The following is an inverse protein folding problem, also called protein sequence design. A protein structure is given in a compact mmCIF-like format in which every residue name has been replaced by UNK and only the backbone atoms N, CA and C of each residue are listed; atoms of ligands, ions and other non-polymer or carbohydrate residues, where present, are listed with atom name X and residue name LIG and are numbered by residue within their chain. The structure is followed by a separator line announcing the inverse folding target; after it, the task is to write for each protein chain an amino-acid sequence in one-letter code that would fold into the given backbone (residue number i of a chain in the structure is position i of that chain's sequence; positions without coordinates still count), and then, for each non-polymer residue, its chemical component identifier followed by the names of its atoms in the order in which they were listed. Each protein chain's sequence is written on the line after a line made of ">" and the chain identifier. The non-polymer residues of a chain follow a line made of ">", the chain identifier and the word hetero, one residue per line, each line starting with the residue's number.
data_IF_204956273282
#
_entry.id   IF_204956273282
#
_cell.length_a   1.000
_cell.length_b   1.000
_cell.length_c   1.000
_cell.angle_alpha   90.00
_cell.angle_beta   90.00
_cell.angle_gamma   90.00
#
_symmetry.space_group_name_H-M   'P 1'
#
loop_
_entity.id
_entity.type
_entity.pdbx_description
1 polymer ?
#
# COMPACT_ATOMS: atom_id res chain seq x y z
N UNK A 1 12.59 -51.28 -41.23
CA UNK A 1 12.65 -50.25 -41.91
C UNK A 1 11.36 -48.76 -41.57
N UNK A 2 11.54 -47.66 -40.30
CA UNK A 2 10.09 -46.70 -40.07
C UNK A 2 8.84 -47.36 -39.41
N UNK A 3 9.04 -47.57 -37.99
CA UNK A 3 8.37 -47.05 -37.23
C UNK A 3 7.64 -45.64 -36.85
N UNK A 4 6.57 -45.00 -36.96
CA UNK A 4 5.67 -43.89 -37.05
C UNK A 4 5.36 -43.45 -35.88
N UNK A 5 5.91 -43.51 -34.73
CA UNK A 5 5.21 -43.10 -33.20
C UNK A 5 5.06 -41.33 -32.94
N UNK A 6 4.02 -40.83 -33.64
CA UNK A 6 4.07 -39.45 -32.69
C UNK A 6 2.50 -39.30 -32.47
N UNK A 7 2.70 -39.68 -31.26
CA UNK A 7 1.71 -38.75 -30.18
C UNK A 7 1.79 -37.88 -29.14
N UNK A 8 1.98 -36.88 -29.48
CA UNK A 8 3.08 -35.45 -28.35
C UNK A 8 1.90 -35.52 -27.60
N UNK A 9 1.96 -35.72 -26.57
CA UNK A 9 1.10 -35.41 -25.50
C UNK A 9 1.43 -33.45 -24.91
N UNK A 10 -0.08 -32.92 -25.60
CA UNK A 10 0.19 -31.50 -25.05
C UNK A 10 -0.74 -31.29 -23.67
N UNK A 11 0.31 -31.38 -22.52
CA UNK A 11 -0.22 -30.56 -21.21
C UNK A 11 -0.80 -29.56 -21.68
N UNK A 12 -2.07 -29.44 -21.21
CA UNK A 12 -2.41 -27.81 -21.33
C UNK A 12 -2.52 -27.57 -19.47
N UNK A 13 -1.49 -26.86 -19.12
CA UNK A 13 -1.71 -26.39 -17.71
C UNK A 13 -2.51 -25.44 -17.55
N UNK A 14 -3.53 -25.72 -17.28
CA UNK A 14 -4.74 -24.72 -16.42
C UNK A 14 -4.12 -23.80 -15.44
N UNK A 15 -3.91 -23.03 -15.68
CA UNK A 15 -3.08 -21.78 -14.58
C UNK A 15 -5.03 -21.20 -14.27
N UNK A 16 -5.01 -21.38 -12.71
CA UNK A 16 -6.07 -20.89 -12.29
C UNK A 16 -5.45 -19.57 -11.48
N UNK A 17 -6.26 -18.53 -12.23
CA UNK A 17 -5.81 -17.05 -12.08
C UNK A 17 -6.94 -17.02 -10.35
N UNK A 18 -6.06 -17.14 -9.58
CA UNK A 18 -6.70 -16.44 -8.20
C UNK A 18 -7.13 -15.35 -8.89
N UNK A 19 -8.89 -14.55 -9.14
CA UNK A 19 -9.68 -13.51 -9.05
C UNK A 19 -9.41 -13.11 -7.49
N UNK A 20 -8.44 -12.86 -6.83
CA UNK A 20 -9.33 -12.50 -5.48
C UNK A 20 -10.16 -11.67 -5.98
N UNK A 21 -11.25 -11.71 -5.81
CA UNK A 21 -12.18 -10.51 -6.10
C UNK A 21 -11.87 -9.31 -4.64
N UNK A 22 -11.54 -8.55 -4.91
CA UNK A 22 -10.48 -7.06 -4.22
C UNK A 22 -12.04 -6.20 -3.62
N UNK A 23 -12.76 -6.69 -2.49
CA UNK A 23 -13.72 -5.42 -2.59
C UNK A 23 -13.43 -4.23 -3.25
N UNK A 24 -14.69 -3.72 -3.91
CA UNK A 24 -14.70 -2.52 -4.40
C UNK A 24 -13.93 -1.35 -3.31
N UNK A 25 -12.78 -0.69 -3.65
CA UNK A 25 -12.27 0.13 -3.00
C UNK A 25 -12.97 1.55 -2.99
N UNK A 26 -13.95 1.33 -1.97
CA UNK A 26 -14.82 2.51 -1.89
C UNK A 26 -13.52 3.49 -0.60
N UNK A 27 -14.01 4.64 -0.61
CA UNK A 27 -13.03 5.54 -0.52
C UNK A 27 -14.24 6.51 0.52
N UNK A 28 -15.68 6.06 1.16
CA UNK A 28 -16.49 7.11 1.07
C UNK A 28 -16.87 8.50 0.95
N UNK A 29 -16.81 9.58 1.67
CA UNK A 29 -16.94 10.86 1.16
C UNK A 29 -15.49 11.50 1.27
N UNK A 30 -14.35 10.45 1.37
CA UNK A 30 -12.88 11.17 1.64
C UNK A 30 -12.46 11.34 -0.33
N UNK A 31 -11.77 12.18 -0.53
CA UNK A 31 -10.91 13.09 -1.34
C UNK A 31 -9.82 13.13 -0.98
N UNK A 32 -9.05 11.94 -1.88
CA UNK A 32 -7.48 12.22 -1.98
C UNK A 32 -7.16 12.76 -3.00
N UNK A 33 -5.54 13.19 -3.23
CA UNK A 33 -4.59 13.20 -4.00
C UNK A 33 -3.74 12.30 -4.12
N UNK A 34 -3.32 11.66 -5.20
CA UNK A 34 -1.39 11.19 -5.15
C UNK A 34 -0.49 11.78 -5.85
N UNK A 35 0.25 12.72 -4.81
CA UNK A 35 1.25 13.52 -5.25
C UNK A 35 2.35 12.85 -5.68
N UNK A 36 2.53 11.85 -5.03
CA UNK A 36 3.80 10.75 -6.03
C UNK A 36 3.88 9.76 -5.96
N UNK A 37 4.13 9.35 -6.99
CA UNK A 37 4.24 7.64 -6.70
C UNK A 37 5.34 7.14 -8.14
N UNK A 38 6.31 6.24 -7.13
CA UNK A 38 7.37 5.77 -7.92
C UNK A 38 7.90 4.59 -7.10
N UNK A 39 9.30 3.97 -7.76
CA UNK A 39 9.51 2.52 -6.83
C UNK A 39 10.32 2.72 -5.57
N UNK A 40 10.48 3.85 -5.02
CA UNK A 40 10.94 4.21 -3.83
C UNK A 40 9.66 5.09 -2.85
N UNK A 41 8.69 5.48 -3.26
CA UNK A 41 7.39 6.69 -2.44
C UNK A 41 6.44 6.34 -3.04
N UNK A 42 5.14 6.21 -2.34
CA UNK A 42 3.93 6.85 -2.66
C UNK A 42 3.52 7.27 -1.31
N UNK A 43 2.70 9.12 -2.30
CA UNK A 43 2.62 10.40 -1.08
C UNK A 43 1.46 10.44 -1.45
N UNK A 44 0.18 10.53 -0.47
CA UNK A 44 -1.20 10.84 -0.61
C UNK A 44 -1.37 12.01 0.29
N UNK A 45 -2.18 13.07 -0.28
CA UNK A 45 -2.82 14.21 0.27
C UNK A 45 -4.47 13.77 0.90
N UNK A 46 -5.05 13.95 1.95
CA UNK A 46 -6.57 13.74 2.37
C UNK A 46 -6.82 14.95 2.29
N UNK A 47 -7.28 15.94 1.00
CA UNK A 47 -8.32 16.97 0.81
C UNK A 47 -9.83 16.90 1.85
N UNK A 48 -10.23 16.04 1.81
CA UNK A 48 -11.23 15.72 2.45
C UNK A 48 -11.15 14.50 3.21
N UNK A 49 -11.53 14.33 4.50
CA UNK A 49 -11.34 13.11 5.45
C UNK A 49 -12.95 12.33 5.30
N UNK A 50 -12.51 11.54 5.79
CA UNK A 50 -14.01 10.34 6.79
C UNK A 50 -12.99 9.15 6.69
N UNK A 51 -13.16 9.50 8.11
CA UNK A 51 -12.47 8.95 9.10
C UNK A 51 -12.87 7.08 9.24
N UNK A 52 -14.62 7.06 8.54
CA UNK A 52 -15.40 4.96 8.63
C UNK A 52 -13.88 5.02 7.22
N UNK A 53 -12.89 5.17 7.10
CA UNK A 53 -12.27 4.41 6.09
C UNK A 53 -11.00 4.77 6.65
N UNK A 54 -9.72 3.93 5.83
CA UNK A 54 -8.49 3.90 6.16
C UNK A 54 -7.85 4.07 5.01
N UNK A 55 -6.15 4.48 5.53
CA UNK A 55 -5.26 4.42 3.89
C UNK A 55 -4.98 3.52 2.87
N UNK A 56 -5.25 2.12 3.69
CA UNK A 56 -5.68 1.18 2.72
C UNK A 56 -6.12 1.28 1.76
N UNK A 57 -7.44 1.87 2.00
CA UNK A 57 -9.06 1.99 1.10
C UNK A 57 -8.64 3.02 -0.10
N UNK A 58 -8.02 3.42 0.36
CA UNK A 58 -7.22 4.92 -0.49
C UNK A 58 -6.09 4.37 -1.21
N UNK A 59 -5.26 3.90 -0.98
CA UNK A 59 -3.93 2.72 -1.75
C UNK A 59 -4.53 1.69 -2.51
N UNK A 60 -5.80 1.37 -2.21
CA UNK A 60 -6.59 -0.39 -3.33
C UNK A 60 -7.04 0.41 -4.17
N UNK A 61 -8.18 1.72 -4.08
CA UNK A 61 -8.14 2.80 -5.00
C UNK A 61 -7.53 2.86 -6.01
N UNK A 62 -6.30 3.52 -5.79
CA UNK A 62 -5.29 3.93 -6.33
C UNK A 62 -4.73 2.71 -7.53
N UNK A 63 -4.64 1.47 -6.68
CA UNK A 63 -4.31 0.10 -7.38
C UNK A 63 -5.56 -0.11 -8.41
N UNK A 64 -6.64 -0.07 -7.86
CA UNK A 64 -7.73 -0.37 -8.97
C UNK A 64 -8.35 0.86 -10.25
N UNK A 65 -7.38 1.71 -9.99
CA UNK A 65 -7.08 2.61 -11.25
C UNK A 65 -6.06 2.53 -11.39
N UNK A 66 -5.36 1.59 -11.10
CA UNK A 66 -3.88 1.68 -12.42
C UNK A 66 -2.96 2.73 -11.66
N UNK A 67 -2.75 3.46 -11.00
CA UNK A 67 -2.04 4.30 -10.58
C UNK A 67 -0.30 4.21 -9.83
N UNK A 68 -1.24 3.28 -8.57
CA UNK A 68 0.10 2.22 -8.84
C UNK A 68 -0.21 0.57 -8.37
N UNK A 69 0.77 -0.14 -8.24
CA UNK A 69 0.11 -1.48 -8.28
C UNK A 69 1.17 -1.72 -6.26
N UNK A 70 0.17 -2.34 -5.85
CA UNK A 70 0.29 -2.70 -4.17
C UNK A 70 0.20 -4.26 -4.67
N UNK A 71 1.14 -5.30 -3.76
CA UNK A 71 1.16 -6.49 -3.22
C UNK A 71 1.41 -6.67 -2.16
N UNK A 72 0.85 -7.55 -1.47
CA UNK A 72 0.23 -7.89 0.18
C UNK A 72 -0.39 -8.75 0.67
N UNK A 73 -0.62 -9.09 1.94
CA UNK A 73 -1.89 -9.96 2.58
C UNK A 73 -2.21 -9.48 3.86
N UNK A 74 -3.67 -9.90 3.97
CA UNK A 74 -3.94 -9.85 5.16
C UNK A 74 -3.90 -10.37 6.69
N UNK A 75 -3.73 -9.70 7.70
CA UNK A 75 -3.20 -10.45 8.92
C UNK A 75 -4.42 -9.77 10.13
N UNK A 76 -4.03 -10.94 10.99
CA UNK A 76 -5.42 -10.19 12.32
C UNK A 76 -5.02 -8.49 12.48
N UNK A 77 -3.48 -7.67 12.20
CA UNK A 77 -3.13 -6.37 12.13
C UNK A 77 -3.62 -5.73 11.16
N UNK A 78 -4.18 -5.98 10.02
CA UNK A 78 -4.71 -5.65 8.63
C UNK A 78 -3.71 -5.83 7.79
N UNK A 79 -4.03 -5.08 6.80
CA UNK A 79 -2.92 -5.25 5.53
C UNK A 79 -1.33 -5.12 5.65
N UNK A 80 -0.89 -6.34 5.00
CA UNK A 80 0.60 -5.91 5.27
C UNK A 80 1.10 -6.03 3.67
N UNK A 81 1.96 -4.55 3.97
CA UNK A 81 2.09 -4.31 2.22
C UNK A 81 3.86 -4.84 1.99
N UNK A 82 3.79 -5.70 0.98
CA UNK A 82 5.14 -6.44 0.95
C UNK A 82 5.76 -6.09 -0.64
N UNK A 83 5.28 -5.37 -1.46
CA UNK A 83 5.59 -4.64 -2.56
C UNK A 83 4.71 -3.30 -3.38
N UNK A 84 5.26 -2.41 -3.63
CA UNK A 84 4.75 -1.69 -4.31
C UNK A 84 5.59 -0.79 -5.67
N UNK A 85 4.65 -0.53 -6.70
CA UNK A 85 5.54 -0.33 -7.81
C UNK A 85 6.10 -1.05 -8.75
N UNK A 86 6.17 -2.52 -7.96
CA UNK A 86 7.33 -3.38 -8.62
C UNK A 86 8.67 -3.59 -7.31
N UNK A 87 8.35 -2.42 -6.68
CA UNK A 87 9.57 -3.24 -5.62
C UNK A 87 9.37 -4.14 -4.29
N UNK A 88 9.87 -4.78 -4.55
CA UNK A 88 9.74 -6.10 -3.21
C UNK A 88 10.67 -5.99 -1.88
N UNK A 89 9.91 -6.12 -0.51
CA UNK A 89 10.53 -5.69 0.86
C UNK A 89 11.48 -6.95 0.93
N UNK A 90 12.63 -7.01 1.05
CA UNK A 90 13.49 -7.98 1.32
C UNK A 90 13.95 -8.47 2.98
N UNK A 91 15.04 -9.35 2.98
CA UNK A 91 15.65 -9.18 4.19
C UNK A 91 16.16 -7.73 5.07
N UNK A 92 16.69 -6.96 4.15
CA UNK A 92 17.49 -5.40 4.27
C UNK A 92 16.40 -4.36 3.95
N UNK A 93 15.06 -4.59 3.38
CA UNK A 93 14.53 -3.30 2.81
C UNK A 93 12.53 -3.89 3.66
N UNK A 94 11.82 -3.08 3.66
CA UNK A 94 10.78 -2.74 4.03
C UNK A 94 9.97 -1.59 3.48
N UNK A 95 8.29 -1.24 3.45
CA UNK A 95 7.94 -0.20 2.84
C UNK A 95 7.56 0.23 4.59
N UNK A 96 7.74 1.21 5.27
CA UNK A 96 7.57 2.14 6.19
C UNK A 96 6.25 3.25 5.56
N UNK A 97 5.70 3.22 6.37
CA UNK A 97 4.35 4.19 6.46
C UNK A 97 4.88 5.62 7.54
N UNK A 98 4.78 6.87 6.88
CA UNK A 98 4.99 7.97 7.56
C UNK A 98 3.38 8.74 7.25
N UNK A 99 3.14 9.48 8.53
CA UNK A 99 2.30 10.71 8.29
C UNK A 99 2.52 11.87 8.78
N UNK A 100 1.90 12.63 8.46
CA UNK A 100 1.30 14.22 9.29
C UNK A 100 0.72 14.05 10.68
N UNK A 101 -0.05 13.10 10.54
CA UNK A 101 -0.78 12.59 11.55
C UNK A 101 -0.60 12.57 12.92
N UNK A 102 -0.13 13.54 13.84
CA UNK A 102 0.30 13.07 15.47
C UNK A 102 -0.76 12.43 15.73
N UNK A 103 -1.17 13.45 17.30
CA UNK A 103 -2.25 12.97 18.18
C UNK A 103 -3.32 13.23 17.64
N UNK A 104 -4.73 12.33 17.47
CA UNK A 104 -6.06 12.79 16.76
C UNK A 104 -7.37 12.03 17.90
N UNK A 105 -8.09 13.06 18.38
CA UNK A 105 -8.97 12.53 19.37
C UNK A 105 -8.21 11.60 20.26
N UNK A 106 -7.02 11.90 21.15
CA UNK A 106 -6.40 11.22 21.92
C UNK A 106 -5.85 9.78 21.53
N UNK A 107 -5.57 9.53 20.33
CA UNK A 107 -4.84 8.68 19.87
C UNK A 107 -3.27 8.77 19.62
N UNK A 108 -2.12 8.53 19.57
CA UNK A 108 -1.38 8.74 18.80
C UNK A 108 -0.96 7.81 17.56
N UNK A 109 -0.87 8.31 16.13
CA UNK A 109 -0.82 7.58 15.15
C UNK A 109 0.36 7.57 14.49
N UNK A 110 1.18 8.87 14.87
CA UNK A 110 2.37 8.44 14.57
C UNK A 110 3.66 8.92 15.47
N UNK A 111 4.71 9.07 15.80
CA UNK A 111 5.85 9.59 16.73
C UNK A 111 7.25 9.63 15.58
N UNK A 112 7.76 10.54 15.91
CA UNK A 112 9.37 11.42 15.39
C UNK A 112 9.97 10.48 15.85
N UNK A 113 10.14 9.93 17.24
CA UNK A 113 11.26 9.06 17.76
C UNK A 113 11.78 8.05 17.00
N UNK A 114 10.34 7.50 16.16
CA UNK A 114 10.57 6.06 15.20
C UNK A 114 11.01 6.18 14.16
N UNK A 115 11.47 7.78 13.78
CA UNK A 115 11.78 8.45 12.06
C UNK A 115 10.98 9.32 11.84
N UNK A 116 11.70 10.16 10.51
CA UNK A 116 10.99 10.93 10.40
C UNK A 116 11.31 10.86 8.54
N UNK A 117 10.71 12.05 8.08
CA UNK A 117 10.73 11.39 6.10
C UNK A 117 9.91 13.37 5.83
N UNK A 118 10.33 13.81 5.21
CA UNK A 118 10.28 15.37 4.30
C UNK A 118 10.02 14.88 2.91
N UNK A 119 8.94 15.62 2.86
CA UNK A 119 7.80 15.67 1.68
C UNK A 119 7.78 17.25 1.62
N UNK A 120 8.23 17.92 0.52
CA UNK A 120 8.09 19.25 0.26
C UNK A 120 7.73 20.27 1.48
N UNK A 121 9.07 19.89 2.15
CA UNK A 121 9.21 21.35 3.64
C UNK A 121 8.45 20.52 4.82
N UNK A 122 7.22 20.15 4.43
CA UNK A 122 6.59 19.16 5.79
C UNK A 122 6.91 17.46 5.86
N UNK A 123 7.00 17.53 7.59
CA UNK A 123 8.13 16.78 8.19
C UNK A 123 7.06 15.73 8.61
N UNK A 124 6.79 14.20 8.11
CA UNK A 124 6.00 13.67 8.22
C UNK A 124 6.89 12.37 9.57
N UNK A 125 6.11 11.84 10.30
CA UNK A 125 6.98 10.80 11.46
C UNK A 125 6.14 9.62 11.38
N UNK A 126 7.27 8.18 11.69
CA UNK A 126 7.04 7.01 11.85
C UNK A 126 5.27 6.89 12.12
N UNK A 127 4.80 6.17 11.50
CA UNK A 127 3.44 6.04 11.48
C UNK A 127 3.33 4.55 12.84
N UNK A 128 2.46 4.92 13.77
CA UNK A 128 2.16 3.92 14.63
C UNK A 128 1.45 2.38 14.35
N UNK A 129 0.59 2.82 13.33
CA UNK A 129 -0.33 1.94 12.32
C UNK A 129 0.37 1.68 11.22
N UNK A 130 -0.41 0.27 10.51
CA UNK A 130 -0.26 0.18 9.48
C UNK A 130 -1.15 0.75 8.67
N UNK A 131 -0.94 0.36 7.09
CA UNK A 131 -2.07 1.42 6.21
C UNK A 131 -3.87 1.10 6.71
N UNK A 132 -3.98 0.01 7.47
CA UNK A 132 -5.42 -0.25 7.76
C UNK A 132 -5.84 0.40 9.40
N UNK A 133 -5.15 0.61 9.42
CA UNK A 133 -5.08 1.28 10.89
C UNK A 133 -5.24 2.71 10.82
N UNK A 134 -4.86 3.77 10.32
CA UNK A 134 -4.73 5.10 9.45
C UNK A 134 -5.49 5.20 9.40
N UNK A 135 -6.42 6.22 9.77
CA UNK A 135 -7.90 6.95 9.70
C UNK A 135 -7.51 8.26 8.33
N UNK A 136 -8.34 8.32 7.34
CA UNK A 136 -8.09 9.72 6.68
C UNK A 136 -9.11 10.96 7.38
N UNK A 137 -8.13 11.71 7.47
CA UNK A 137 -8.04 13.07 8.47
C UNK A 137 -7.49 14.08 7.34
N UNK A 138 -9.13 14.96 7.35
CA UNK A 138 -8.22 16.34 5.93
C UNK A 138 -7.17 17.13 6.45
N UNK A 139 -6.44 17.25 5.56
CA UNK A 139 -5.20 18.06 5.30
C UNK A 139 -4.02 16.98 6.01
N UNK A 140 -4.08 16.38 6.15
CA UNK A 140 -3.03 14.98 6.25
C UNK A 140 -2.20 14.51 5.02
N UNK A 141 -1.06 14.14 5.53
CA UNK A 141 -0.11 13.21 4.34
C UNK A 141 -0.35 11.82 4.81
N UNK A 142 -0.09 11.26 3.60
CA UNK A 142 0.77 9.56 4.38
C UNK A 142 1.95 9.19 3.40
N UNK A 143 2.44 9.03 3.95
CA UNK A 143 3.68 8.24 2.46
C UNK A 143 4.00 6.56 2.89
N UNK A 144 4.43 5.95 1.88
CA UNK A 144 4.38 4.64 1.54
C UNK A 144 5.96 4.84 1.36
N UNK A 145 7.34 4.44 1.95
CA UNK A 145 8.66 4.81 1.98
C UNK A 145 9.58 3.43 1.76
N UNK A 146 10.23 3.07 0.62
CA UNK A 146 11.04 2.21 0.80
C UNK A 146 12.03 2.37 1.68
N UNK A 147 12.37 2.02 2.63
CA UNK A 147 13.45 1.62 4.20
C UNK A 147 14.03 1.02 4.01
N UNK A 148 15.22 1.18 4.52
CA UNK A 148 16.40 -0.15 4.82
C UNK A 148 16.45 -0.55 6.43
N UNK A 149 16.51 -1.61 6.53
CA UNK A 149 16.44 -2.04 7.95
C UNK A 149 17.69 -1.58 8.64
N UNK A 150 17.71 -0.43 9.54
CA UNK A 150 19.20 -0.10 10.04
C UNK A 150 19.83 -0.80 11.70
#
# INVERSE_FOLDING_TARGET
>A
MRLKIIAGAACAALMCIMAACAPSADIGQARTQLLASDETRVVVSVTAGDETKRLYDVLSDFTQRGEISMEGSESEYGFYITSVNGTASDAEHFWAVYTTLGTYDGVSYSDAQYGTWEYEGRQLASASYGVSGLPLVEGELYALVFTSIS
#
